data_IF_756906760419
#
_entry.id   IF_756906760419
#
_cell.length_a   1.000
_cell.length_b   1.000
_cell.length_c   1.000
_cell.angle_alpha   90.00
_cell.angle_beta   90.00
_cell.angle_gamma   90.00
#
_symmetry.space_group_name_H-M   'P 1'
#
loop_
_entity.id
_entity.type
_entity.pdbx_description
1 polymer ?
#
# COMPACT_ATOMS: atom_id res chain seq x y z
N UNK A 1 0.90 19.93 4.48
CA UNK A 1 1.53 18.74 5.75
C UNK A 1 0.55 18.91 7.11
N UNK A 2 0.54 20.64 7.59
CA UNK A 2 -0.31 20.15 9.18
C UNK A 2 -1.66 19.25 8.85
N UNK A 3 -2.36 18.90 8.11
CA UNK A 3 -3.71 19.05 8.00
C UNK A 3 -3.12 17.18 8.46
N UNK A 4 -2.21 16.36 7.37
CA UNK A 4 -2.13 15.23 7.33
C UNK A 4 -1.42 14.57 8.70
N UNK A 5 -0.49 15.73 9.30
CA UNK A 5 -0.09 15.42 10.46
C UNK A 5 -1.57 15.06 12.18
N UNK A 6 -2.30 16.33 11.74
CA UNK A 6 -3.41 16.50 12.87
C UNK A 6 -4.19 15.16 12.64
N UNK A 7 -4.15 14.77 11.48
CA UNK A 7 -5.12 13.57 11.28
C UNK A 7 -4.50 11.76 11.63
N UNK A 8 -3.41 11.91 11.42
CA UNK A 8 -2.56 11.01 11.94
C UNK A 8 -2.45 10.91 13.46
N UNK A 9 -2.14 12.35 14.32
CA UNK A 9 -2.24 12.43 15.72
C UNK A 9 -4.14 11.83 16.49
N UNK A 10 -4.88 11.22 15.39
CA UNK A 10 -6.36 10.62 15.99
C UNK A 10 -5.69 9.31 16.37
N UNK A 11 -5.17 8.43 15.10
CA UNK A 11 -4.44 7.30 15.23
C UNK A 11 -4.22 6.71 17.03
N UNK A 12 -4.28 5.96 17.64
CA UNK A 12 -4.24 5.32 18.98
C UNK A 12 -2.67 4.79 18.94
N UNK A 13 -1.49 5.41 19.21
CA UNK A 13 -0.45 5.10 19.22
C UNK A 13 0.63 5.37 20.82
N UNK A 14 1.55 4.65 21.11
CA UNK A 14 2.03 4.97 22.42
C UNK A 14 3.30 5.95 22.29
N UNK A 15 3.58 6.80 22.89
CA UNK A 15 4.53 7.90 22.90
C UNK A 15 6.02 7.81 21.88
N UNK A 16 6.39 6.62 22.48
CA UNK A 16 7.92 6.68 21.79
C UNK A 16 6.95 6.50 19.92
N UNK A 17 6.38 6.15 19.31
CA UNK A 17 6.05 6.01 17.90
C UNK A 17 5.54 6.96 17.63
N UNK A 18 4.68 7.79 18.13
CA UNK A 18 4.38 9.52 18.03
C UNK A 18 5.56 10.10 17.52
N UNK A 19 6.59 10.11 18.42
CA UNK A 19 7.71 10.85 18.36
C UNK A 19 8.10 10.39 16.68
N UNK A 20 8.56 9.13 16.46
CA UNK A 20 9.11 8.55 15.27
C UNK A 20 8.23 9.10 14.12
N UNK A 21 6.98 8.96 13.89
CA UNK A 21 5.81 9.51 13.45
C UNK A 21 6.02 11.23 13.05
N UNK A 22 5.89 11.96 14.64
CA UNK A 22 6.58 13.43 13.97
C UNK A 22 8.00 13.24 13.30
N UNK A 23 8.99 13.37 13.55
CA UNK A 23 10.21 13.17 13.21
C UNK A 23 10.29 12.81 11.52
N UNK A 24 9.51 12.01 11.41
CA UNK A 24 9.22 11.75 9.99
C UNK A 24 8.61 12.96 9.00
N UNK A 25 7.40 12.79 9.29
CA UNK A 25 5.97 14.25 8.86
C UNK A 25 6.98 15.23 8.71
N UNK A 26 8.17 15.50 9.68
CA UNK A 26 8.40 17.07 9.82
C UNK A 26 9.81 17.02 8.88
N UNK A 27 10.69 15.77 8.55
CA UNK A 27 11.45 15.80 7.59
C UNK A 27 11.26 15.44 6.40
N UNK A 28 10.28 14.59 5.91
CA UNK A 28 9.78 14.58 4.70
C UNK A 28 8.50 15.81 4.00
N UNK A 29 7.79 16.08 4.77
CA UNK A 29 7.02 17.10 4.36
C UNK A 29 7.98 18.27 4.06
N UNK A 30 8.82 18.53 4.44
CA UNK A 30 9.68 19.42 4.03
C UNK A 30 10.56 19.72 2.97
N UNK A 31 10.51 18.08 2.09
CA UNK A 31 11.28 17.89 1.30
C UNK A 31 10.81 18.87 0.23
N UNK A 32 12.35 19.20 -0.91
CA UNK A 32 11.70 20.50 -1.83
C UNK A 32 10.85 19.36 -3.26
N UNK A 33 10.51 19.52 -3.82
CA UNK A 33 9.31 18.84 -5.05
C UNK A 33 8.92 17.76 -4.70
N UNK A 34 8.05 17.67 -3.75
CA UNK A 34 6.83 16.51 -3.71
C UNK A 34 6.03 16.99 -4.38
N UNK A 35 5.37 15.61 -5.42
CA UNK A 35 5.00 15.43 -6.31
C UNK A 35 3.93 15.11 -6.01
N UNK A 36 3.18 14.27 -5.11
CA UNK A 36 2.24 14.08 -4.29
C UNK A 36 2.26 13.44 -3.44
N UNK A 37 1.04 13.70 -2.39
CA UNK A 37 1.21 12.40 -1.39
C UNK A 37 0.32 11.57 -1.43
N UNK A 38 -0.01 10.52 -0.97
CA UNK A 38 -0.81 8.79 -1.16
C UNK A 38 -0.91 8.71 0.92
N UNK A 39 -3.06 9.20 1.11
CA UNK A 39 -2.80 8.67 2.33
C UNK A 39 -3.37 7.42 2.41
N UNK A 40 -3.22 6.15 2.74
CA UNK A 40 -4.26 5.06 3.28
C UNK A 40 -4.42 4.98 4.17
N UNK A 41 -5.87 4.92 4.66
CA UNK A 41 -6.04 4.42 5.68
C UNK A 41 -7.18 3.06 5.99
N UNK A 42 -7.03 2.67 7.45
CA UNK A 42 -7.92 1.36 7.52
C UNK A 42 -9.04 1.80 8.09
N UNK A 43 -9.95 1.35 8.20
CA UNK A 43 -11.54 0.87 9.32
C UNK A 43 -10.89 1.52 10.03
N UNK A 44 -11.87 2.83 10.98
CA UNK A 44 -11.70 2.95 12.29
C UNK A 44 -10.04 3.72 13.27
N UNK A 45 -9.29 4.25 12.10
CA UNK A 45 -8.15 4.48 12.17
C UNK A 45 -6.86 3.40 12.94
N UNK A 46 -7.35 2.04 13.09
CA UNK A 46 -6.50 1.26 13.36
C UNK A 46 -4.64 1.18 12.37
N UNK A 47 -5.19 1.36 11.47
CA UNK A 47 -3.97 1.90 10.73
C UNK A 47 -4.19 2.99 9.78
N UNK A 48 -2.93 4.08 9.77
CA UNK A 48 -3.24 5.06 8.63
C UNK A 48 -1.75 4.97 7.79
N UNK A 49 -1.34 4.84 6.85
CA UNK A 49 -0.32 4.96 5.73
C UNK A 49 -0.22 5.94 5.42
N UNK A 50 0.83 7.52 5.10
CA UNK A 50 1.42 8.17 4.43
C UNK A 50 2.72 7.68 3.82
N UNK A 51 2.15 8.09 2.26
CA UNK A 51 3.31 8.24 1.27
C UNK A 51 3.65 9.46 0.26
N UNK A 52 4.98 9.88 0.48
CA UNK A 52 5.56 11.01 0.13
C UNK A 52 6.41 10.99 -1.32
N UNK A 53 5.69 11.25 -2.32
CA UNK A 53 6.64 11.01 -3.67
C UNK A 53 7.03 12.28 -3.82
N UNK A 54 8.53 12.36 -4.25
CA UNK A 54 9.19 13.46 -4.64
C UNK A 54 10.17 12.63 -5.62
N UNK A 55 10.93 13.94 -6.09
CA UNK A 55 12.57 13.66 -7.65
C UNK A 55 13.43 12.96 -6.08
N UNK A 56 13.71 12.26 -6.83
CA UNK A 56 14.86 11.41 -6.35
C UNK A 56 15.79 11.92 -5.39
N UNK A 57 17.06 12.95 -6.24
CA UNK A 57 17.41 13.96 -5.58
C UNK A 57 17.23 14.17 -4.43
N UNK A 58 15.97 14.91 -4.31
CA UNK A 58 15.32 15.33 -3.23
C UNK A 58 15.29 14.65 -1.88
N UNK A 59 14.64 13.35 -2.22
CA UNK A 59 14.05 12.29 -1.03
C UNK A 59 14.87 11.41 -0.74
N UNK A 60 15.89 10.92 -1.33
CA UNK A 60 17.11 10.13 -1.15
C UNK A 60 17.79 10.33 -0.02
N UNK A 61 18.12 11.47 0.17
CA UNK A 61 19.26 12.08 0.82
C UNK A 61 18.80 12.08 2.50
N UNK A 62 17.21 12.67 2.63
CA UNK A 62 16.62 12.95 3.32
C UNK A 62 16.06 11.11 4.18
N UNK A 63 15.96 9.86 2.90
CA UNK A 63 15.42 8.60 3.51
C UNK A 63 16.81 7.91 3.94
N UNK A 64 17.79 8.30 3.74
CA UNK A 64 19.23 7.59 3.98
C UNK A 64 19.54 8.13 5.63
N UNK A 65 19.72 9.39 5.46
CA UNK A 65 19.87 10.16 7.33
C UNK A 65 18.91 9.70 7.79
N UNK A 66 17.28 9.30 7.54
CA UNK A 66 16.32 8.73 8.68
C UNK A 66 16.71 7.38 8.76
N UNK A 67 17.22 6.66 7.70
CA UNK A 67 17.42 5.50 8.45
C UNK A 67 18.66 5.20 9.02
N UNK A 68 19.41 6.23 9.15
CA UNK A 68 20.34 5.85 9.48
C UNK A 68 20.52 5.87 11.25
N UNK A 69 19.83 7.09 11.59
CA UNK A 69 19.13 7.14 12.69
C UNK A 69 18.48 6.50 13.40
N UNK A 70 17.54 6.06 12.63
CA UNK A 70 16.66 4.93 12.94
C UNK A 70 16.99 3.62 13.19
N UNK A 71 18.86 3.16 12.93
CA UNK A 71 19.73 2.04 13.35
C UNK A 71 19.17 0.87 12.15
N UNK A 72 18.70 1.47 11.13
CA UNK A 72 18.63 0.51 9.79
C UNK A 72 19.47 0.36 9.06
N UNK A 73 20.73 -0.60 9.41
CA UNK A 73 21.82 -1.36 8.47
C UNK A 73 21.24 -1.85 7.62
N UNK A 74 20.36 -2.72 7.62
CA UNK A 74 20.37 -3.74 6.39
C UNK A 74 19.28 -3.10 5.60
N UNK A 75 18.44 -1.77 5.82
CA UNK A 75 16.96 -1.23 5.00
C UNK A 75 18.39 -0.45 3.96
N UNK A 76 19.46 0.48 4.40
CA UNK A 76 20.58 1.19 3.89
C UNK A 76 20.99 0.44 3.11
N UNK A 77 21.52 -0.82 2.99
CA UNK A 77 22.18 -1.62 2.21
C UNK A 77 21.49 -2.27 1.28
N UNK A 78 20.17 -2.42 1.75
CA UNK A 78 19.36 -3.03 0.03
C UNK A 78 18.29 -1.46 -0.28
N UNK A 79 18.27 -0.60 0.02
CA UNK A 79 18.45 0.79 -0.72
C UNK A 79 19.39 1.18 -1.82
N UNK A 80 20.32 0.98 -1.23
CA UNK A 80 21.82 1.51 -1.76
C UNK A 80 22.18 0.47 -3.01
N UNK A 81 22.19 -0.80 -2.68
CA UNK A 81 21.83 -1.85 -3.40
C UNK A 81 20.91 -1.63 -4.86
N UNK A 82 19.50 -1.47 -4.35
CA UNK A 82 18.23 -1.46 -5.39
C UNK A 82 18.89 0.22 -6.47
N UNK A 83 19.45 1.50 -5.73
CA UNK A 83 19.74 2.26 -6.58
C UNK A 83 20.81 2.01 -7.50
N UNK A 84 21.41 1.13 -7.82
CA UNK A 84 22.76 0.67 -8.62
C UNK A 84 21.98 0.14 -9.54
N UNK A 85 20.70 -0.48 -9.74
CA UNK A 85 19.78 -1.03 -10.42
C UNK A 85 18.59 -0.26 -11.53
N UNK A 86 17.95 0.10 -10.12
CA UNK A 86 16.88 1.66 -10.78
C UNK A 86 17.80 2.72 -10.88
N UNK A 87 17.32 3.55 -11.51
CA UNK A 87 18.03 5.18 -11.86
C UNK A 87 16.33 5.41 -11.58
N UNK A 88 15.87 5.80 -10.40
CA UNK A 88 14.81 6.18 -9.98
C UNK A 88 14.78 7.91 -10.15
N UNK A 89 13.58 8.21 -10.93
CA UNK A 89 13.23 9.36 -11.26
C UNK A 89 12.36 10.22 -10.07
N UNK A 90 11.51 9.14 -9.50
CA UNK A 90 10.67 9.28 -8.17
C UNK A 90 10.96 8.16 -7.12
N UNK A 91 11.51 8.91 -6.07
CA UNK A 91 11.24 7.90 -5.06
C UNK A 91 9.80 7.94 -4.19
N UNK A 92 9.25 6.81 -3.87
CA UNK A 92 8.51 7.01 -2.72
C UNK A 92 8.83 6.90 -1.35
N UNK A 93 9.17 7.49 -0.25
CA UNK A 93 9.06 7.26 1.04
C UNK A 93 7.75 7.15 1.78
N UNK A 94 7.76 5.97 3.00
CA UNK A 94 6.06 6.07 3.45
C UNK A 94 6.32 5.70 5.04
N UNK A 95 5.45 6.05 5.35
CA UNK A 95 5.37 5.91 6.51
C UNK A 95 3.94 5.21 7.20
N UNK A 96 3.51 4.01 7.86
CA UNK A 96 2.51 3.13 8.28
C UNK A 96 2.43 3.24 10.14
N UNK A 97 1.19 4.13 10.71
CA UNK A 97 1.14 4.30 12.03
C UNK A 97 -0.17 3.63 12.17
N UNK A 98 -0.04 2.17 12.90
CA UNK A 98 -1.31 1.94 13.55
C UNK A 98 -1.12 1.13 15.58
N UNK A 99 -2.23 0.87 15.80
CA UNK A 99 -1.90 -0.08 17.10
C UNK A 99 -0.73 -0.90 17.46
N UNK A 100 -0.41 -1.83 16.50
CA UNK A 100 0.47 -2.47 16.36
C UNK A 100 2.19 -1.80 16.53
N UNK A 101 2.35 -0.41 15.78
CA UNK A 101 3.30 -0.11 15.81
C UNK A 101 3.33 1.20 14.85
N UNK A 102 4.81 2.05 14.96
CA UNK A 102 5.36 2.48 13.71
C UNK A 102 5.84 1.51 12.83
N UNK A 103 5.99 1.45 11.35
CA UNK A 103 6.66 0.78 9.88
C UNK A 103 6.77 1.87 9.38
N UNK A 104 7.58 1.78 8.27
CA UNK A 104 7.90 3.03 7.37
C UNK A 104 9.03 2.13 6.07
N UNK A 105 9.63 2.86 5.27
CA UNK A 105 10.20 2.37 4.37
C UNK A 105 10.41 3.20 3.06
N UNK A 106 10.40 2.81 1.88
CA UNK A 106 10.49 3.18 0.50
C UNK A 106 9.78 2.64 -0.63
N UNK A 107 10.00 2.90 -1.58
CA UNK A 107 9.24 2.08 -2.86
C UNK A 107 9.41 2.88 -4.46
N UNK A 108 9.64 2.64 -5.25
CA UNK A 108 9.58 3.04 -6.60
C UNK A 108 8.35 3.32 -7.46
N UNK A 109 7.56 4.06 -7.49
CA UNK A 109 6.01 4.78 -8.02
C UNK A 109 6.32 4.05 -9.58
N UNK A 110 6.98 3.21 -10.14
CA UNK A 110 7.10 2.63 -11.70
C UNK A 110 7.13 1.49 -11.59
N UNK A 111 6.71 1.20 -13.41
CA UNK A 111 7.16 -0.37 -14.08
C UNK A 111 8.51 -0.78 -13.57
N UNK A 112 8.32 -2.22 -12.89
CA UNK A 112 9.60 -2.75 -13.00
C UNK A 112 9.35 -4.31 -13.30
N UNK A 113 10.08 -4.78 -13.87
CA UNK A 113 10.21 -6.52 -14.03
C UNK A 113 10.06 -7.27 -12.83
N UNK A 114 8.64 -8.33 -13.06
CA UNK A 114 8.93 -8.98 -11.66
C UNK A 114 10.22 -9.93 -11.99
N UNK A 115 10.90 -10.60 -12.71
CA UNK A 115 12.32 -10.94 -12.30
C UNK A 115 13.16 -10.04 -11.54
N UNK A 116 13.26 -8.57 -11.77
CA UNK A 116 14.42 -7.48 -11.28
C UNK A 116 13.76 -8.08 -9.65
N UNK A 117 12.33 -7.64 -9.45
CA UNK A 117 11.86 -7.52 -8.31
C UNK A 117 11.85 -8.75 -7.45
N UNK A 118 12.11 -9.32 -7.99
CA UNK A 118 11.94 -11.07 -7.14
C UNK A 118 14.00 -11.14 -6.70
N UNK A 119 14.80 -10.67 -7.87
CA UNK A 119 16.07 -10.44 -7.33
C UNK A 119 16.17 -10.14 -6.15
N UNK A 120 15.59 -8.96 -5.49
CA UNK A 120 15.45 -8.29 -4.61
C UNK A 120 14.51 -8.86 -3.65
N UNK A 121 13.74 -9.36 -3.45
CA UNK A 121 12.72 -10.05 -2.54
C UNK A 121 13.34 -11.03 -2.04
N UNK A 122 13.21 -11.14 -0.64
CA UNK A 122 13.52 -11.80 0.48
C UNK A 122 13.60 -13.46 0.05
N UNK A 123 14.94 -14.14 -0.35
CA UNK A 123 14.97 -15.66 -1.18
C UNK A 123 13.86 -16.73 -0.60
N UNK A 124 13.36 -17.49 -0.82
CA UNK A 124 12.26 -18.47 0.17
C UNK A 124 11.19 -19.05 -0.73
N UNK A 125 9.93 -19.82 -0.04
CA UNK A 125 9.81 -20.52 -1.18
C UNK A 125 7.97 -19.49 -1.33
N UNK A 126 7.87 -18.90 -0.97
CA UNK A 126 7.02 -17.27 -1.18
C UNK A 126 7.44 -16.30 -2.66
N UNK A 127 8.82 -16.12 -3.12
CA UNK A 127 8.91 -15.46 -3.77
C UNK A 127 9.47 -16.27 -5.35
N UNK A 128 9.60 -17.86 -4.57
CA UNK A 128 9.47 -19.03 -6.12
C UNK A 128 7.82 -18.96 -6.64
N UNK A 129 6.94 -19.10 -5.32
CA UNK A 129 5.48 -19.07 -6.17
C UNK A 129 5.23 -18.01 -6.43
N UNK A 130 5.59 -17.07 -6.38
CA UNK A 130 5.10 -15.36 -6.99
C UNK A 130 5.62 -15.61 -8.30
N UNK A 131 7.33 -16.51 -8.51
CA UNK A 131 7.62 -16.50 -9.95
C UNK A 131 6.69 -17.50 -10.73
N UNK A 132 6.55 -18.70 -10.27
CA UNK A 132 5.66 -19.18 -10.98
C UNK A 132 4.26 -19.12 -11.25
N UNK A 133 3.89 -18.47 -10.31
CA UNK A 133 2.51 -17.36 -10.63
C UNK A 133 2.39 -16.67 -11.57
N UNK A 134 3.25 -15.71 -11.65
CA UNK A 134 3.39 -14.76 -12.82
C UNK A 134 3.94 -15.00 -13.98
N UNK A 135 4.57 -16.53 -14.13
CA UNK A 135 5.20 -16.57 -15.45
C UNK A 135 3.89 -17.19 -16.11
N UNK A 136 2.49 -17.80 -15.07
CA UNK A 136 1.54 -18.61 -15.50
C UNK A 136 0.84 -17.82 -15.98
N UNK A 137 0.50 -16.52 -15.62
CA UNK A 137 -0.33 -15.51 -15.86
C UNK A 137 0.41 -14.56 -17.12
N UNK A 138 1.35 -15.07 -17.02
CA UNK A 138 1.91 -14.18 -18.81
C UNK A 138 2.50 -12.79 -17.79
N UNK A 139 2.50 -12.23 -16.76
CA UNK A 139 3.05 -11.21 -15.47
C UNK A 139 3.98 -10.88 -16.11
N UNK A 140 4.91 -9.73 -16.75
CA UNK A 140 6.21 -9.27 -16.53
C UNK A 140 6.85 -8.77 -15.88
N UNK A 141 6.07 -7.53 -15.30
CA UNK A 141 5.75 -6.32 -14.66
C UNK A 141 5.06 -6.32 -13.67
N UNK A 142 5.40 -5.26 -12.62
CA UNK A 142 4.73 -4.65 -11.47
C UNK A 142 4.23 -3.43 -11.82
N UNK A 143 3.39 -2.20 -11.50
CA UNK A 143 3.46 -1.06 -11.53
C UNK A 143 4.13 -0.10 -10.62
N UNK A 144 3.98 -1.00 -9.24
CA UNK A 144 4.95 -0.41 -8.11
C UNK A 144 5.58 -1.43 -6.88
N UNK A 145 6.43 -1.04 -6.50
CA UNK A 145 7.00 -1.77 -5.60
C UNK A 145 7.36 -0.75 -4.18
N UNK A 146 6.87 -1.78 -3.24
CA UNK A 146 7.53 -0.75 -1.81
C UNK A 146 8.04 -1.78 -0.84
N UNK A 147 8.74 -1.35 -0.33
CA UNK A 147 9.75 -1.68 1.07
C UNK A 147 9.74 -1.52 2.31
N UNK A 148 9.67 -2.30 3.33
CA UNK A 148 9.87 -1.87 4.75
C UNK A 148 11.10 -2.18 4.80
N UNK A 149 11.37 -1.30 5.67
CA UNK A 149 12.19 -1.07 6.75
C UNK A 149 12.69 -1.55 7.80
N UNK A 150 11.62 -2.34 8.49
CA UNK A 150 11.31 -3.11 9.32
C UNK A 150 11.73 -4.44 9.28
N UNK A 151 12.07 -5.22 10.42
CA UNK A 151 12.75 -6.88 10.47
C UNK A 151 12.33 -7.99 9.48
N UNK A 152 10.73 -7.81 9.35
CA UNK A 152 10.39 -8.39 8.94
C UNK A 152 10.29 -7.93 7.41
N UNK A 153 11.03 -8.65 6.72
CA UNK A 153 11.48 -7.93 5.21
C UNK A 153 10.11 -8.29 4.30
N UNK A 154 9.76 -7.10 4.03
CA UNK A 154 8.46 -7.05 3.81
C UNK A 154 8.38 -6.07 2.30
N UNK A 155 8.21 -6.68 1.25
CA UNK A 155 7.76 -6.20 -0.43
C UNK A 155 6.46 -6.25 -0.53
N UNK A 156 5.39 -5.15 -0.89
CA UNK A 156 4.41 -5.38 -1.84
C UNK A 156 4.80 -4.81 -2.58
N UNK A 157 3.86 -5.68 -3.70
CA UNK A 157 4.23 -5.19 -4.78
C UNK A 157 2.65 -4.92 -5.52
N UNK A 158 2.45 -4.02 -6.68
CA UNK A 158 1.42 -3.52 -6.88
C UNK A 158 1.36 -4.00 -8.27
N UNK A 159 0.51 -5.19 -8.86
CA UNK A 159 0.52 -5.68 -10.10
C UNK A 159 -0.99 -5.72 -10.71
N UNK A 160 -0.87 -5.23 -11.95
CA UNK A 160 -2.03 -5.28 -12.89
C UNK A 160 -2.79 -6.11 -12.83
N UNK A 161 -3.77 -6.50 -13.02
CA UNK A 161 -4.65 -8.07 -13.06
C UNK A 161 -4.72 -7.90 -14.45
N UNK A 162 -4.18 -9.17 -15.16
CA UNK A 162 -4.62 -9.46 -16.24
C UNK A 162 -6.21 -9.45 -17.06
N UNK A 163 -5.85 -8.39 -17.99
CA UNK A 163 -7.07 -8.25 -18.59
C UNK A 163 -7.58 -7.18 -19.56
N UNK A 164 -8.48 -7.05 -20.71
CA UNK A 164 -8.52 -5.86 -21.34
C UNK A 164 -9.65 -5.32 -21.12
N UNK A 165 -10.40 -6.25 -20.41
CA UNK A 165 -11.99 -5.35 -20.13
C UNK A 165 -12.20 -5.41 -18.39
N UNK A 166 -13.27 -4.69 -17.82
CA UNK A 166 -13.15 -5.00 -16.90
C UNK A 166 -14.14 -6.12 -15.92
N UNK A 167 -14.53 -6.65 -16.87
CA UNK A 167 -15.36 -8.22 -16.51
C UNK A 167 -14.14 -9.58 -16.52
N UNK A 168 -12.96 -9.15 -17.55
CA UNK A 168 -12.40 -10.26 -17.52
C UNK A 168 -11.33 -9.88 -16.65
N UNK A 169 -10.78 -8.72 -15.80
CA UNK A 169 -9.78 -8.30 -14.55
C UNK A 169 -10.76 -8.91 -13.62
N UNK A 170 -12.05 -8.50 -13.45
CA UNK A 170 -12.73 -9.02 -11.91
C UNK A 170 -12.64 -10.50 -12.16
N UNK A 171 -13.51 -11.24 -13.24
CA UNK A 171 -12.93 -12.84 -12.90
C UNK A 171 -12.00 -13.48 -12.94
N UNK A 172 -10.51 -12.71 -13.20
CA UNK A 172 -9.33 -13.01 -12.93
C UNK A 172 -8.95 -13.14 -11.57
N UNK A 173 -9.69 -12.17 -11.15
CA UNK A 173 -8.87 -11.36 -9.83
C UNK A 173 -9.79 -12.51 -8.58
N UNK A 174 -11.15 -12.64 -8.80
CA UNK A 174 -11.87 -13.42 -8.45
C UNK A 174 -11.31 -15.23 -8.45
N UNK A 175 -10.99 -16.07 -9.40
CA UNK A 175 -10.13 -16.83 -9.45
C UNK A 175 -8.60 -16.73 -8.76
N UNK A 176 -8.14 -15.79 -8.72
CA UNK A 176 -6.54 -15.38 -7.91
C UNK A 176 -6.98 -15.24 -6.81
N UNK A 177 -8.11 -14.87 -6.27
CA UNK A 177 -8.22 -14.84 -4.48
C UNK A 177 -8.88 -16.15 -3.75
N UNK A 178 -9.62 -17.02 -4.52
CA UNK A 178 -10.06 -18.26 -4.95
C UNK A 178 -8.86 -19.31 -4.34
N UNK A 179 -8.05 -19.35 -5.32
CA UNK A 179 -6.82 -20.20 -5.82
C UNK A 179 -5.73 -19.78 -4.29
N UNK A 180 -5.78 -18.36 -4.25
CA UNK A 180 -4.68 -17.70 -2.99
C UNK A 180 -5.24 -17.78 -1.61
N UNK A 181 -6.71 -18.34 -1.32
CA UNK A 181 -7.28 -18.40 -0.07
C UNK A 181 -8.24 -19.48 -0.16
N UNK A 182 -8.78 -19.24 1.27
CA UNK A 182 -9.55 -20.22 1.78
C UNK A 182 -11.00 -19.73 2.17
N UNK A 183 -10.66 -18.15 2.00
CA UNK A 183 -11.81 -17.08 2.05
C UNK A 183 -12.42 -16.65 1.13
N UNK A 184 -13.46 -16.86 0.74
CA UNK A 184 -14.22 -16.04 0.03
C UNK A 184 -14.53 -14.58 -0.19
N UNK A 185 -14.13 -13.88 -0.92
CA UNK A 185 -14.37 -12.98 -0.82
C UNK A 185 -16.05 -11.99 -1.08
N UNK A 186 -16.62 -10.90 -0.56
CA UNK A 186 -17.66 -11.02 0.36
C UNK A 186 -18.85 -10.86 -1.47
N UNK A 187 -19.40 -11.52 -1.82
CA UNK A 187 -20.48 -11.82 -3.02
C UNK A 187 -21.50 -10.50 -3.41
N UNK A 188 -21.61 -9.96 -1.96
CA UNK A 188 -21.97 -8.21 -2.20
C UNK A 188 -20.88 -7.15 -2.55
N UNK A 189 -20.32 -7.28 -2.20
CA UNK A 189 -18.88 -6.58 -2.97
C UNK A 189 -18.52 -6.23 -4.17
N UNK A 190 -18.73 -8.12 -4.40
CA UNK A 190 -18.39 -8.25 -6.03
C UNK A 190 -19.37 -7.87 -7.09
N UNK A 191 -20.77 -7.93 -6.43
CA UNK A 191 -21.91 -7.22 -7.07
C UNK A 191 -21.87 -5.61 -7.37
N UNK A 192 -21.34 -4.91 -6.35
CA UNK A 192 -21.85 -3.63 -6.18
C UNK A 192 -20.07 -2.96 -7.28
N UNK A 193 -19.07 -3.86 -6.77
CA UNK A 193 -17.94 -3.43 -7.80
C UNK A 193 -18.29 -3.57 -9.55
N UNK A 194 -19.22 -4.91 -9.64
CA UNK A 194 -19.86 -5.18 -11.31
C UNK A 194 -20.85 -4.00 -11.56
N UNK A 195 -21.60 -3.32 -10.81
CA UNK A 195 -22.30 -2.15 -11.10
C UNK A 195 -21.92 -0.96 -11.51
N UNK A 196 -20.24 -0.38 -10.42
CA UNK A 196 -19.73 0.55 -10.80
C UNK A 196 -19.00 0.56 -11.84
N UNK A 197 -18.18 -0.48 -11.83
CA UNK A 197 -16.90 -0.58 -12.89
C UNK A 197 -15.57 0.15 -12.65
N UNK A 198 -15.17 0.64 -11.20
CA UNK A 198 -13.81 0.76 -11.84
C UNK A 198 -12.93 1.04 -12.80
N UNK A 199 -11.87 1.58 -13.18
CA UNK A 199 -11.34 2.02 -14.14
C UNK A 199 -10.42 0.60 -13.91
N UNK A 200 -9.61 0.60 -13.16
CA UNK A 200 -8.49 -0.42 -13.15
C UNK A 200 -8.32 -0.96 -11.31
N UNK A 201 -7.97 -2.32 -11.90
CA UNK A 201 -7.89 -3.06 -10.87
C UNK A 201 -6.36 -3.53 -10.43
N UNK A 202 -5.94 -3.84 -9.19
CA UNK A 202 -4.57 -4.04 -9.12
C UNK A 202 -4.80 -5.02 -8.03
N UNK A 203 -3.78 -6.18 -8.06
CA UNK A 203 -3.49 -6.94 -6.74
C UNK A 203 -2.37 -6.25 -6.09
N UNK A 204 -2.20 -6.01 -5.25
CA UNK A 204 -1.45 -5.88 -3.58
C UNK A 204 -0.85 -7.21 -3.12
N UNK A 205 0.74 -7.51 -3.44
CA UNK A 205 0.74 -8.82 -2.42
C UNK A 205 2.30 -8.58 -1.67
N UNK A 206 1.91 -8.66 -0.55
CA UNK A 206 2.87 -8.53 0.62
C UNK A 206 4.11 -9.76 0.55
N UNK A 207 5.47 -9.97 -0.03
CA UNK A 207 6.21 -10.92 0.16
C UNK A 207 6.82 -10.87 1.51
N UNK A 208 7.12 -11.99 2.10
CA UNK A 208 8.39 -11.60 2.99
C UNK A 208 8.55 -13.18 3.24
N UNK A 209 10.43 -12.84 4.33
CA UNK A 209 10.65 -14.11 4.34
C UNK A 209 9.83 -15.16 4.77
N UNK A 210 9.06 -14.78 5.73
CA UNK A 210 8.24 -16.14 5.91
C UNK A 210 7.04 -16.45 5.20
N UNK A 211 6.60 -15.74 4.09
CA UNK A 211 6.04 -16.14 3.50
C UNK A 211 4.98 -15.08 2.80
N UNK A 212 3.99 -15.43 1.98
CA UNK A 212 3.50 -14.36 1.70
C UNK A 212 2.27 -13.69 2.44
N UNK A 213 2.62 -12.23 3.22
CA UNK A 213 1.95 -12.08 4.39
C UNK A 213 0.45 -11.57 4.01
N UNK A 214 0.43 -10.55 2.90
CA UNK A 214 -0.80 -10.36 2.45
C UNK A 214 -1.54 -9.79 0.72
N UNK A 215 -2.74 -9.77 1.09
CA UNK A 215 -3.10 -9.81 -0.24
C UNK A 215 -4.28 -8.99 -0.56
N UNK A 216 -4.34 -8.07 -1.23
CA UNK A 216 -5.44 -7.11 -1.45
C UNK A 216 -5.43 -6.68 -2.73
N UNK A 217 -7.31 -6.29 -2.70
CA UNK A 217 -7.55 -6.06 -4.29
C UNK A 217 -7.54 -4.51 -3.97
N UNK A 218 -6.77 -3.58 -5.46
CA UNK A 218 -6.85 -2.45 -5.09
C UNK A 218 -7.85 -1.65 -6.49
N UNK A 219 -8.88 -1.21 -5.71
CA UNK A 219 -9.66 -0.18 -7.19
C UNK A 219 -9.34 1.46 -7.05
N UNK A 220 -8.85 1.09 -8.45
CA UNK A 220 -8.88 2.84 -8.76
C UNK A 220 -9.99 3.71 -9.50
N UNK A 221 -10.38 4.99 -9.18
CA UNK A 221 -11.12 6.22 -9.33
C UNK A 221 -12.37 5.84 -8.98
N UNK A 222 -12.66 5.16 -7.80
CA UNK A 222 -13.66 4.62 -7.34
C UNK A 222 -14.77 5.87 -6.79
N UNK A 223 -15.67 5.67 -7.34
CA UNK A 223 -16.94 7.11 -6.95
C UNK A 223 -17.06 6.86 -5.48
N UNK A 224 -17.51 7.57 -5.01
CA UNK A 224 -18.17 7.77 -3.25
C UNK A 224 -19.14 7.07 -3.07
N UNK A 225 -20.03 6.88 -4.06
CA UNK A 225 -21.23 5.98 -3.84
C UNK A 225 -20.64 4.32 -3.54
N UNK A 226 -19.56 3.67 -4.25
CA UNK A 226 -19.34 2.38 -4.13
C UNK A 226 -18.26 2.37 -2.43
N UNK A 227 -17.62 3.62 -2.46
CA UNK A 227 -17.25 3.74 -0.89
C UNK A 227 -18.03 3.26 0.20
N UNK A 228 -19.29 3.99 -0.12
CA UNK A 228 -20.47 4.44 1.24
C UNK A 228 -21.58 3.05 1.16
N UNK A 229 -21.44 2.09 -0.59
CA UNK A 229 -22.24 0.94 -0.25
C UNK A 229 -20.76 -0.55 -0.23
N UNK A 230 -19.95 0.05 0.26
CA UNK A 230 -18.56 -0.89 0.74
C UNK A 230 -18.48 -1.04 2.16
N UNK A 231 -19.07 0.12 2.61
CA UNK A 231 -18.96 0.41 4.00
C UNK A 231 -20.42 0.21 5.01
N UNK A 232 -20.86 -0.15 3.96
CA UNK A 232 -22.74 -0.38 4.45
C UNK A 232 -22.00 -1.92 4.15
N UNK A 233 -21.93 -2.31 3.49
CA UNK A 233 -21.84 -3.84 3.02
C UNK A 233 -20.95 -4.90 4.44
N UNK A 234 -20.22 -3.78 4.93
CA UNK A 234 -19.44 -4.37 5.98
C UNK A 234 -19.78 -3.87 7.70
N UNK A 235 -21.14 -3.30 7.64
CA UNK A 235 -21.91 -3.03 8.39
C UNK A 235 -21.13 -1.18 9.68
N UNK A 236 -21.02 -0.66 8.49
CA UNK A 236 -20.22 0.56 8.58
C UNK A 236 -20.77 1.57 8.49
N UNK A 237 -22.24 2.01 8.08
CA UNK A 237 -22.79 2.90 7.51
C UNK A 237 -22.97 4.00 8.05
N UNK A 238 -22.28 4.68 8.89
CA UNK A 238 -22.76 5.54 9.87
C UNK A 238 -21.16 5.89 10.87
N UNK A 239 -20.03 5.56 9.95
CA UNK A 239 -18.70 5.92 10.48
C UNK A 239 -18.24 7.38 10.47
N UNK A 240 -18.38 8.05 11.26
CA UNK A 240 -18.17 9.09 11.65
C UNK A 240 -16.61 9.98 11.65
N UNK A 241 -15.92 8.90 12.42
CA UNK A 241 -14.48 8.99 12.40
C UNK A 241 -14.10 9.02 10.69
N UNK A 242 -14.07 8.57 9.36
CA UNK A 242 -13.82 8.48 8.25
C UNK A 242 -14.36 9.57 7.54
N UNK A 243 -15.78 9.91 7.81
CA UNK A 243 -16.47 11.46 7.63
C UNK A 243 -15.43 12.48 8.16
N UNK A 244 -15.32 12.36 9.02
CA UNK A 244 -14.82 13.64 9.92
C UNK A 244 -13.07 13.93 9.01
N UNK A 245 -12.70 12.45 9.60
CA UNK A 245 -10.85 12.78 8.64
C UNK A 245 -10.95 13.38 6.64
N UNK A 246 -11.95 12.89 6.05
CA UNK A 246 -12.30 13.36 4.93
C UNK A 246 -12.53 14.46 5.04
N UNK A 247 -13.66 15.02 6.24
CA UNK A 247 -13.79 16.99 5.94
C UNK A 247 -12.65 17.80 6.49
N UNK A 248 -11.40 17.39 7.37
CA UNK A 248 -10.20 17.81 8.09
C UNK A 248 -9.68 17.75 6.59
N UNK A 249 -9.18 16.85 6.01
CA UNK A 249 -8.14 16.65 4.79
C UNK A 249 -9.09 17.54 3.53
N UNK A 250 -10.20 17.33 3.33
CA UNK A 250 -10.89 18.29 2.15
C UNK A 250 -10.75 17.42 0.83
N UNK A 251 -10.67 16.00 0.93
CA UNK A 251 -10.15 15.50 -0.33
C UNK A 251 -11.30 14.16 -0.03
N UNK A 252 -11.73 13.73 -1.31
CA UNK A 252 -12.65 12.36 -1.37
C UNK A 252 -11.76 11.14 -1.73
N UNK A 253 -12.17 10.09 -1.46
CA UNK A 253 -11.47 8.87 -1.92
C UNK A 253 -11.07 8.47 -3.20
N UNK A 254 -10.58 8.39 -3.67
CA UNK A 254 -9.76 8.23 -5.08
C UNK A 254 -9.29 6.54 -5.40
N UNK A 255 -8.97 5.71 -4.53
CA UNK A 255 -9.06 4.68 -4.62
C UNK A 255 -9.21 3.69 -3.19
N UNK A 256 -10.27 2.48 -3.77
CA UNK A 256 -10.14 1.48 -2.22
C UNK A 256 -9.58 0.14 -2.48
N UNK A 257 -9.08 -0.18 -1.34
CA UNK A 257 -8.27 -1.14 -1.74
C UNK A 257 -9.23 -2.37 -0.32
N UNK A 258 -9.39 -3.50 -0.73
CA UNK A 258 -9.73 -4.84 0.08
C UNK A 258 -8.64 -5.25 0.13
N UNK A 259 -8.55 -5.80 1.48
CA UNK A 259 -7.61 -6.94 1.89
C UNK A 259 -8.31 -7.94 2.62
N UNK A 260 -7.57 -9.31 2.15
CA UNK A 260 -7.98 -10.76 3.22
C UNK A 260 -7.12 -10.90 3.66
N UNK A 261 -6.96 -11.25 4.78
CA UNK A 261 -5.96 -11.51 5.67
C UNK A 261 -6.35 -12.64 6.45
N UNK A 262 -6.23 -13.74 5.87
CA UNK A 262 -6.35 -15.11 7.26
C UNK A 262 -5.86 -14.41 8.31
N UNK A 263 -6.40 -15.00 9.88
CA UNK A 263 -7.92 -15.26 9.92
C UNK A 263 -8.91 -14.83 9.99
N UNK A 264 -8.64 -13.10 9.59
CA UNK A 264 -8.99 -12.24 9.98
C UNK A 264 -10.34 -11.67 8.92
N UNK A 265 -11.31 -11.00 9.40
CA UNK A 265 -12.41 -10.65 8.48
C UNK A 265 -11.85 -9.79 7.29
N UNK A 266 -12.33 -9.28 6.09
CA UNK A 266 -12.02 -8.93 5.17
C UNK A 266 -11.53 -7.02 5.90
N UNK A 267 -10.52 -6.53 5.48
CA UNK A 267 -10.51 -5.37 5.99
C UNK A 267 -10.29 -4.08 4.62
N UNK A 268 -11.13 -3.05 5.02
CA UNK A 268 -10.82 -1.89 3.73
C UNK A 268 -9.87 -0.93 4.04
N UNK A 269 -9.45 -0.97 3.03
CA UNK A 269 -8.40 0.64 3.47
C UNK A 269 -8.63 1.85 2.14
N UNK A 270 -8.76 2.89 1.97
CA UNK A 270 -9.16 3.79 1.46
C UNK A 270 -7.86 4.80 1.24
N UNK A 271 -7.59 5.06 0.42
CA UNK A 271 -6.77 5.48 -0.93
C UNK A 271 -7.03 7.19 -0.57
N UNK A 272 -6.31 7.72 -0.38
CA UNK A 272 -6.83 9.24 -1.03
C UNK A 272 -5.51 10.28 -1.23
N UNK A 273 -5.22 10.80 -2.30
CA UNK A 273 -4.75 11.43 -3.23
C UNK A 273 -4.52 13.19 -3.01
N UNK A 274 -3.54 13.59 -2.16
CA UNK A 274 -3.41 15.21 -1.85
C UNK A 274 -2.20 15.74 -2.14
#
# INVERSE_FOLDING_TARGET
MTRVLSALLQVPAGRSRRRTAESWLERFGAVAEVSSIELRVALDFERVQVAIHAAAESIVPTLLEFLAEEEKPEALARFGGAGAYIDPKVVCAWLDLSRAGVRFGWGFPRPLTIPLVRAWAPPGGSNNALGRWAEGEGLSECSDVLWSAEREESVELRIPIAGRTFEVQLASLRRLLDQMTSTTFPTSLMRDLDAVRPNEIFLTLGVSERGTLTRRALFTEVPSQLVDATMAAVGLDSHRALTLFQGTLGIEPHALEVSVTEPSPPNLLFTLNC
#
